data_IF_257868416585
#
_entry.id   IF_257868416585
#
_cell.length_a   1.000
_cell.length_b   1.000
_cell.length_c   1.000
_cell.angle_alpha   90.00
_cell.angle_beta   90.00
_cell.angle_gamma   90.00
#
_symmetry.space_group_name_H-M   'P 1'
#
loop_
_entity.id
_entity.type
_entity.pdbx_description
1 polymer ?
#
# COMPACT_ATOMS: atom_id res chain seq x y z
N UNK A 1 -5.51 -21.05 25.11
CA UNK A 1 -4.64 -21.07 24.21
C UNK A 1 -4.15 -19.89 23.41
N UNK A 2 -3.16 -19.82 23.66
CA UNK A 2 -1.93 -18.55 23.36
C UNK A 2 -1.86 -18.21 21.76
N UNK A 3 -2.86 -18.46 21.17
CA UNK A 3 -2.40 -17.96 19.52
C UNK A 3 -1.17 -16.90 19.25
N UNK A 4 0.07 -17.68 19.03
CA UNK A 4 1.21 -16.53 18.82
C UNK A 4 1.00 -16.09 16.95
N UNK A 5 0.98 -14.82 17.64
CA UNK A 5 0.57 -14.08 16.41
C UNK A 5 2.11 -14.04 15.58
N UNK A 6 1.78 -14.63 14.41
CA UNK A 6 3.05 -14.63 13.56
C UNK A 6 3.60 -13.27 12.59
N UNK A 7 4.29 -12.61 13.06
CA UNK A 7 4.74 -11.76 12.18
C UNK A 7 5.04 -11.83 10.83
N UNK A 8 3.97 -11.85 9.61
CA UNK A 8 4.16 -12.15 8.60
C UNK A 8 4.95 -10.68 8.45
N UNK A 9 5.87 -11.16 7.78
CA UNK A 9 6.91 -9.82 6.72
C UNK A 9 5.99 -8.89 5.51
N UNK A 10 5.80 -7.75 5.85
CA UNK A 10 4.66 -7.11 5.36
C UNK A 10 5.69 -7.16 3.74
N UNK A 11 4.94 -7.72 2.72
CA UNK A 11 5.68 -7.10 1.41
C UNK A 11 5.00 -5.62 0.51
N UNK A 12 6.48 -5.22 0.32
CA UNK A 12 5.84 -3.77 -0.60
C UNK A 12 4.56 -3.98 -1.66
N UNK A 13 4.28 -5.21 -1.90
CA UNK A 13 3.25 -5.16 -2.54
C UNK A 13 1.79 -5.36 -1.77
N UNK A 14 1.50 -6.02 -0.81
CA UNK A 14 0.72 -6.11 0.29
C UNK A 14 0.21 -4.43 1.12
N UNK A 15 1.56 -4.02 1.24
CA UNK A 15 1.43 -2.42 1.63
C UNK A 15 0.66 -1.39 0.57
N UNK A 16 1.18 -1.77 -0.76
CA UNK A 16 0.79 -1.12 -1.89
C UNK A 16 -0.98 -1.25 -1.74
N UNK A 17 -1.52 -2.62 -2.01
CA UNK A 17 -2.67 -2.77 -1.46
C UNK A 17 -3.48 -2.37 -0.87
N UNK A 18 -3.09 -2.44 0.59
CA UNK A 18 -3.82 -2.07 1.45
C UNK A 18 -4.25 -0.54 1.26
N UNK A 19 -3.11 0.43 1.28
CA UNK A 19 -3.00 1.58 0.64
C UNK A 19 -4.19 1.94 -0.02
N UNK A 20 -4.24 1.11 -1.71
CA UNK A 20 -5.10 1.44 -2.35
C UNK A 20 -6.51 1.27 -2.40
N UNK A 21 -6.49 0.78 -1.60
CA UNK A 21 -7.80 -0.11 -1.21
C UNK A 21 -8.75 0.83 0.11
N UNK A 22 -7.38 1.17 1.03
CA UNK A 22 -8.23 2.37 1.92
C UNK A 22 -8.09 3.40 0.94
N UNK A 23 -7.44 4.04 0.67
CA UNK A 23 -7.82 5.64 -0.45
C UNK A 23 -9.12 5.67 -1.27
N UNK A 24 -8.82 3.65 -2.37
CA UNK A 24 -10.22 4.12 -3.33
C UNK A 24 -11.28 3.92 -2.36
N UNK A 25 -11.67 3.88 -0.92
CA UNK A 25 -12.89 3.68 -0.57
C UNK A 25 -12.99 5.55 -0.41
N UNK A 26 -11.84 6.09 0.24
CA UNK A 26 -12.00 7.51 0.55
C UNK A 26 -12.23 8.51 -0.64
N UNK A 27 -11.34 8.39 -1.79
CA UNK A 27 -11.49 8.58 -3.11
C UNK A 27 -12.67 8.85 -4.20
N UNK A 28 -12.67 7.84 -4.01
CA UNK A 28 -13.97 6.88 -4.91
C UNK A 28 -13.34 5.96 -6.46
N UNK A 29 -11.81 6.36 -6.07
CA UNK A 29 -10.93 6.04 -7.57
C UNK A 29 -10.84 4.48 -6.86
N UNK A 30 -10.62 3.66 -8.56
CA UNK A 30 -10.55 2.55 -8.84
C UNK A 30 -8.91 1.92 -8.07
N UNK A 31 -9.18 0.91 -7.27
CA UNK A 31 -8.04 0.54 -6.60
C UNK A 31 -6.67 0.21 -7.31
N UNK A 32 -7.04 -0.47 -8.66
CA UNK A 32 -6.21 -0.54 -9.45
C UNK A 32 -5.18 0.64 -10.04
N UNK A 33 -6.36 1.83 -10.55
CA UNK A 33 -5.20 3.36 -10.90
C UNK A 33 -4.90 3.80 -9.75
N UNK A 34 -5.00 3.46 -8.15
CA UNK A 34 -4.53 3.56 -7.71
C UNK A 34 -2.52 3.07 -7.09
N UNK A 35 -2.90 2.04 -7.56
CA UNK A 35 -1.90 0.87 -7.57
C UNK A 35 -0.45 1.13 -7.76
N UNK A 36 -1.68 1.00 -9.52
CA UNK A 36 -0.33 1.77 -10.78
C UNK A 36 0.08 3.18 -10.22
N UNK A 37 -0.54 3.98 -10.12
CA UNK A 37 0.24 5.48 -9.62
C UNK A 37 1.34 5.27 -8.53
N UNK A 38 1.48 4.35 -7.56
CA UNK A 38 1.91 3.79 -6.06
C UNK A 38 3.06 3.56 -7.12
N UNK A 39 3.00 2.13 -7.71
CA UNK A 39 3.84 1.35 -8.65
C UNK A 39 4.97 2.14 -9.13
N UNK A 40 4.45 3.29 -10.03
CA UNK A 40 4.93 4.38 -11.13
C UNK A 40 6.00 5.20 -11.02
N UNK A 41 6.27 4.67 -9.07
CA UNK A 41 7.23 5.72 -8.30
C UNK A 41 7.75 6.98 -9.16
N UNK A 42 6.71 8.07 -9.24
CA UNK A 42 6.66 9.48 -9.56
C UNK A 42 7.76 10.37 -9.01
N UNK A 43 8.84 11.01 -9.75
CA UNK A 43 10.04 11.35 -9.74
C UNK A 43 9.64 13.06 -8.37
N UNK A 44 8.66 13.30 -8.35
CA UNK A 44 7.38 14.42 -7.69
C UNK A 44 7.58 13.84 -5.96
N UNK A 45 7.47 12.90 -6.10
CA UNK A 45 7.65 12.26 -4.21
C UNK A 45 8.53 11.23 -4.19
N UNK A 46 9.66 11.20 -4.90
CA UNK A 46 10.65 10.27 -4.69
C UNK A 46 11.52 10.02 -3.28
N UNK A 47 10.90 11.47 -2.68
CA UNK A 47 11.38 11.36 -0.69
C UNK A 47 10.65 10.89 -0.25
N UNK A 48 9.15 10.39 -0.60
CA UNK A 48 8.39 10.05 0.35
C UNK A 48 8.62 8.25 0.02
N UNK A 49 9.18 7.68 0.87
CA UNK A 49 9.12 6.54 0.76
C UNK A 49 8.05 5.85 1.91
N UNK A 50 7.35 4.63 1.66
CA UNK A 50 6.42 3.89 1.97
C UNK A 50 6.59 3.20 3.51
N UNK A 51 6.09 3.82 4.65
CA UNK A 51 6.68 3.34 5.75
C UNK A 51 7.13 1.92 6.02
N UNK A 52 8.10 1.36 6.69
CA UNK A 52 8.41 0.26 6.47
C UNK A 52 8.14 -0.68 7.74
#
# INVERSE_FOLDING_TARGET
MTTARRTRKLTNETLIRAIASSTAIETGQSVEAIERKLKDKTSKFSHLSLAR
#
